data_IF_631658860388
#
_entry.id   IF_631658860388
#
_cell.length_a   1.000
_cell.length_b   1.000
_cell.length_c   1.000
_cell.angle_alpha   90.00
_cell.angle_beta   90.00
_cell.angle_gamma   90.00
#
_symmetry.space_group_name_H-M   'P 1'
#
loop_
_entity.id
_entity.type
_entity.pdbx_description
1 polymer ?
#
# COMPACT_ATOMS: atom_id res chain seq x y z
N UNK A 1 -8.01 13.92 -1.06
CA UNK A 1 -8.88 13.20 -0.52
C UNK A 1 -8.42 13.26 0.63
N UNK A 2 -9.22 13.15 2.09
CA UNK A 2 -8.95 12.66 2.89
C UNK A 2 -9.42 11.35 3.38
N UNK A 3 -8.27 10.26 3.52
CA UNK A 3 -8.99 9.01 3.73
C UNK A 3 -10.26 8.68 5.04
N UNK A 4 -11.14 7.93 5.13
CA UNK A 4 -12.04 7.40 6.37
C UNK A 4 -11.38 6.84 6.86
N UNK A 5 -10.34 6.45 8.08
CA UNK A 5 -9.58 6.42 8.85
C UNK A 5 -10.38 5.23 9.47
N UNK A 6 -11.66 5.21 10.16
CA UNK A 6 -12.78 3.75 10.16
C UNK A 6 -13.14 2.94 8.60
N UNK A 7 -12.82 3.41 7.74
CA UNK A 7 -12.78 2.19 6.20
C UNK A 7 -11.67 1.99 6.03
N UNK A 8 -10.65 2.64 6.51
CA UNK A 8 -9.58 2.05 6.13
C UNK A 8 -8.96 1.09 7.37
N UNK A 9 -9.58 1.50 8.42
CA UNK A 9 -8.89 -0.22 9.70
C UNK A 9 -10.19 -0.72 9.60
N UNK A 10 -11.33 -1.06 8.68
CA UNK A 10 -12.34 -2.02 8.00
C UNK A 10 -12.06 -2.91 7.44
N UNK A 11 -11.19 -2.02 6.50
CA UNK A 11 -10.80 -2.61 5.20
C UNK A 11 -9.17 -3.40 5.52
N UNK A 12 -8.45 -3.36 6.43
CA UNK A 12 -7.29 -3.58 6.85
C UNK A 12 -7.84 -5.34 7.70
N UNK A 13 -8.90 -5.26 8.41
CA UNK A 13 -9.35 -6.03 9.39
C UNK A 13 -9.90 -7.11 8.33
N UNK A 14 -10.85 -6.70 7.45
CA UNK A 14 -11.69 -7.23 6.69
C UNK A 14 -10.58 -8.48 5.40
N UNK A 15 -9.52 -7.50 4.89
CA UNK A 15 -8.46 -7.84 4.19
C UNK A 15 -7.68 -9.20 4.89
N UNK A 16 -7.45 -9.26 6.14
CA UNK A 16 -6.55 -10.19 7.45
C UNK A 16 -5.46 -9.02 7.14
N UNK A 17 -5.10 -7.66 7.08
CA UNK A 17 -3.74 -7.78 6.54
C UNK A 17 -3.09 -7.17 8.13
N UNK A 18 -1.94 -7.31 8.59
CA UNK A 18 -0.96 -7.43 9.85
C UNK A 18 -0.14 -6.43 8.96
N UNK A 19 0.28 -4.90 10.01
CA UNK A 19 1.43 -4.32 9.84
C UNK A 19 2.66 -4.87 10.55
N UNK A 20 3.73 -4.89 9.76
CA UNK A 20 4.90 -5.67 10.50
C UNK A 20 5.76 -4.43 10.80
N UNK A 21 6.45 -4.25 11.75
CA UNK A 21 7.27 -3.41 12.18
C UNK A 21 9.15 -3.53 11.68
N UNK A 22 9.44 -2.84 11.33
CA UNK A 22 11.16 -3.07 10.93
C UNK A 22 11.73 -2.17 11.00
N UNK A 23 12.71 -2.34 12.21
CA UNK A 23 13.94 -0.99 11.76
C UNK A 23 14.53 -0.79 10.78
N UNK A 24 14.54 0.35 10.54
CA UNK A 24 15.70 1.02 9.61
C UNK A 24 16.51 1.96 9.87
N UNK A 25 17.75 2.72 9.35
CA UNK A 25 18.89 3.65 9.77
C UNK A 25 19.07 4.00 8.21
N UNK A 26 19.27 5.23 8.38
CA UNK A 26 20.07 6.08 7.02
C UNK A 26 21.38 6.38 7.49
N UNK A 27 22.04 5.95 7.31
CA UNK A 27 23.83 6.17 7.63
C UNK A 27 24.11 7.60 7.58
N UNK A 28 23.33 8.34 6.10
CA UNK A 28 24.21 9.33 5.71
C UNK A 28 23.42 10.33 7.10
N UNK A 29 22.34 10.70 7.36
CA UNK A 29 21.95 11.38 8.19
C UNK A 29 22.05 11.09 9.81
N UNK A 30 22.29 9.33 10.14
CA UNK A 30 22.29 9.06 11.21
C UNK A 30 21.25 8.87 11.98
N UNK A 31 20.01 8.90 11.41
CA UNK A 31 18.69 8.99 11.54
C UNK A 31 18.42 7.50 11.71
N UNK A 32 17.54 6.91 12.55
CA UNK A 32 17.12 5.60 12.87
C UNK A 32 15.26 5.90 12.78
N UNK A 33 14.45 4.79 12.75
CA UNK A 33 12.70 4.45 12.14
C UNK A 33 12.82 3.31 12.28
N UNK A 34 11.57 3.09 11.69
CA UNK A 34 10.21 1.98 12.05
C UNK A 34 9.89 1.68 10.62
N UNK A 35 9.93 1.12 9.78
CA UNK A 35 8.59 1.39 8.50
C UNK A 35 7.86 -0.05 8.85
N UNK A 36 7.17 0.41 8.46
CA UNK A 36 5.83 -0.43 8.78
C UNK A 36 4.95 -1.06 7.67
N UNK A 37 5.37 -2.01 7.23
CA UNK A 37 5.13 -2.59 6.21
C UNK A 37 4.05 -3.56 6.17
N UNK A 38 3.28 -3.66 5.18
CA UNK A 38 2.16 -4.23 5.01
C UNK A 38 2.17 -5.90 4.18
N UNK A 39 1.12 -6.56 5.07
CA UNK A 39 1.18 -8.05 4.84
C UNK A 39 -0.12 -8.14 4.93
N UNK A 40 -0.59 -9.80 4.29
CA UNK A 40 -1.70 -10.80 4.62
C UNK A 40 -1.05 -11.82 4.79
N UNK A 41 -1.92 -13.05 4.82
CA UNK A 41 -0.99 -15.01 4.64
C UNK A 41 -0.46 -15.01 3.59
N UNK A 42 -0.78 -14.18 2.28
CA UNK A 42 -0.33 -14.75 1.25
C UNK A 42 1.34 -13.83 1.12
N UNK A 43 1.55 -13.36 1.83
CA UNK A 43 2.52 -12.40 1.75
C UNK A 43 3.02 -10.47 1.98
N UNK A 44 4.12 -10.10 1.89
CA UNK A 44 4.17 -8.77 1.71
C UNK A 44 3.65 -7.97 0.90
N UNK A 45 2.87 -7.31 0.54
CA UNK A 45 1.98 -6.55 -0.83
C UNK A 45 3.07 -5.73 -1.22
N UNK A 46 3.09 -5.38 -2.32
CA UNK A 46 3.93 -4.92 -3.40
C UNK A 46 3.39 -3.93 -4.31
N UNK A 47 3.81 -2.57 -4.29
CA UNK A 47 3.15 -1.38 -5.01
C UNK A 47 2.53 -1.66 -6.37
N UNK A 48 2.95 -3.18 -6.94
CA UNK A 48 2.94 -3.30 -8.67
C UNK A 48 2.52 -4.65 -8.35
N UNK A 49 1.23 -5.15 -7.08
CA UNK A 49 0.19 -6.26 -7.28
C UNK A 49 0.68 -7.06 -6.75
N UNK A 50 1.88 -7.35 -6.76
CA UNK A 50 2.61 -8.88 -6.08
C UNK A 50 2.94 -8.82 -5.26
N UNK A 51 3.06 -10.18 -4.30
CA UNK A 51 3.53 -10.31 -3.13
C UNK A 51 4.93 -11.03 -3.31
N UNK A 52 5.43 -10.91 -1.84
CA UNK A 52 6.83 -10.94 -1.52
C UNK A 52 6.93 -12.08 -0.18
N UNK A 53 7.97 -12.82 -0.05
CA UNK A 53 8.25 -13.50 1.08
C UNK A 53 8.52 -12.53 2.61
N UNK A 54 8.97 -11.72 1.59
CA UNK A 54 10.19 -10.22 3.10
C UNK A 54 10.21 -9.64 2.11
N UNK A 55 10.17 -8.27 3.14
CA UNK A 55 9.73 -6.76 2.84
C UNK A 55 10.84 -6.36 1.69
N UNK A 56 10.59 -5.91 0.71
CA UNK A 56 11.51 -5.32 -0.63
C UNK A 56 11.38 -3.89 0.06
N UNK A 57 12.47 -2.94 -1.24
CA UNK A 57 12.29 -1.56 -1.10
C UNK A 57 10.34 -1.35 -2.39
N UNK A 58 9.78 -1.67 -2.50
CA UNK A 58 8.73 -1.95 -3.30
C UNK A 58 7.11 -2.17 -2.51
N UNK A 59 7.71 -3.01 -1.49
CA UNK A 59 6.59 -3.39 -0.18
C UNK A 59 5.98 -1.94 0.26
N UNK A 60 4.64 -2.09 0.50
CA UNK A 60 3.86 -0.91 0.81
C UNK A 60 3.98 -0.89 2.22
N UNK A 61 5.09 0.55 2.69
CA UNK A 61 5.36 1.16 3.73
C UNK A 61 4.52 2.64 3.86
N UNK A 62 4.06 2.17 5.47
CA UNK A 62 2.67 2.97 5.92
C UNK A 62 3.28 4.38 6.52
N UNK A 63 4.94 4.46 6.72
CA UNK A 63 5.77 5.37 7.60
C UNK A 63 6.31 6.27 6.68
N UNK A 64 6.77 6.36 5.67
CA UNK A 64 7.19 7.12 4.66
C UNK A 64 8.99 6.23 4.99
N UNK A 65 9.36 5.10 4.80
CA UNK A 65 10.56 4.52 4.74
C UNK A 65 11.12 5.30 6.15
N UNK A 66 9.89 4.59 7.18
CA UNK A 66 10.62 4.58 8.53
C UNK A 66 10.44 6.06 9.45
N UNK A 67 10.00 7.48 8.77
CA UNK A 67 10.34 8.57 9.32
C UNK A 67 8.89 8.66 9.61
N UNK A 68 7.89 7.77 10.19
CA UNK A 68 6.49 7.90 10.67
C UNK A 68 5.39 7.44 10.38
N UNK A 69 4.35 7.19 11.06
CA UNK A 69 3.03 7.03 10.89
C UNK A 69 2.64 8.53 10.72
N UNK A 70 2.45 9.00 9.49
CA UNK A 70 1.87 10.54 8.85
C UNK A 70 0.49 10.84 8.63
N UNK A 71 -0.36 11.40 8.55
CA UNK A 71 -1.37 11.71 7.93
C UNK A 71 -1.12 12.00 6.69
N UNK A 72 -0.21 12.67 6.48
CA UNK A 72 -0.55 13.36 5.22
C UNK A 72 0.41 12.18 3.97
N UNK A 73 0.62 10.80 4.54
CA UNK A 73 1.11 9.74 3.44
C UNK A 73 -0.11 8.61 3.93
N UNK A 74 -0.66 8.87 4.70
CA UNK A 74 -1.60 7.65 4.80
C UNK A 74 -2.97 7.78 3.68
N UNK A 75 -3.13 8.60 3.15
CA UNK A 75 -3.95 8.72 2.22
C UNK A 75 -3.87 7.94 0.94
N UNK A 76 -2.78 8.58 0.79
CA UNK A 76 -2.02 7.71 -0.50
C UNK A 76 -1.81 6.28 -0.14
N UNK A 77 -0.96 5.46 1.33
CA UNK A 77 -0.95 4.42 1.13
C UNK A 77 -1.83 3.57 1.24
N UNK A 78 -3.40 4.16 2.04
CA UNK A 78 -4.42 3.61 1.35
C UNK A 78 -5.01 3.09 -0.30
N UNK A 79 -4.91 3.80 -0.64
CA UNK A 79 -5.06 3.81 -2.25
C UNK A 79 -3.57 2.67 -2.94
N UNK A 80 -2.25 2.43 -2.46
CA UNK A 80 -1.80 1.92 -3.42
C UNK A 80 -2.28 0.80 -2.50
N UNK A 81 -2.67 -0.03 -1.15
CA UNK A 81 -3.55 -1.52 -0.73
C UNK A 81 -4.93 -1.53 -1.63
N UNK A 82 -5.71 -1.01 -1.69
CA UNK A 82 -6.91 -0.93 -2.20
C UNK A 82 -6.44 -1.21 -3.94
N UNK A 83 -5.17 -0.68 -4.41
CA UNK A 83 -4.94 -1.03 -6.07
C UNK A 83 -4.40 -2.81 -5.79
N UNK A 84 -3.62 -2.80 -5.02
CA UNK A 84 -3.26 -3.86 -4.83
C UNK A 84 -4.15 -4.91 -4.76
N UNK A 85 -4.97 -5.16 -3.88
CA UNK A 85 -6.47 -5.80 -3.99
C UNK A 85 -7.41 -5.62 -5.89
N UNK A 86 -7.32 -4.27 -6.42
CA UNK A 86 -7.84 -4.60 -7.45
C UNK A 86 -7.51 -5.21 -8.25
N UNK A 87 -5.83 -5.15 -8.28
CA UNK A 87 -4.96 -5.56 -9.42
C UNK A 87 -5.13 -7.38 -9.22
N UNK A 88 -4.80 -7.79 -7.93
CA UNK A 88 -4.88 -9.17 -7.87
C UNK A 88 -6.47 -9.83 -8.05
N UNK A 89 -7.48 -9.36 -8.13
CA UNK A 89 -8.90 -9.35 -8.60
C UNK A 89 -8.96 -9.19 -10.49
N UNK A 90 -8.07 -8.95 -10.91
CA UNK A 90 -8.49 -8.73 -12.57
C UNK A 90 -8.73 -10.48 -13.21
N UNK A 91 -9.44 -10.92 -12.42
CA UNK A 91 -9.38 -12.27 -13.39
C UNK A 91 -10.37 -12.61 -14.60
N UNK A 92 -10.89 -11.32 -14.74
CA UNK A 92 -11.98 -11.43 -16.32
C UNK A 92 -12.13 -10.39 -16.82
N UNK A 93 -12.14 -9.91 -17.90
CA UNK A 93 -12.19 -8.91 -19.38
C UNK A 93 -12.72 -7.94 -18.37
N UNK A 94 -14.43 -8.19 -17.72
CA UNK A 94 -15.08 -6.97 -17.10
C UNK A 94 -13.80 -6.47 -16.08
N UNK A 95 -13.27 -7.24 -15.24
CA UNK A 95 -12.20 -6.74 -14.45
C UNK A 95 -11.37 -5.10 -14.37
N UNK A 96 -10.73 -6.20 -15.82
CA UNK A 96 -9.60 -5.56 -16.72
C UNK A 96 -10.22 -4.22 -17.15
N UNK A 97 -11.37 -4.04 -18.23
CA UNK A 97 -11.76 -3.48 -18.34
C UNK A 97 -12.36 -1.51 -17.36
N UNK A 98 -12.96 -2.14 -16.16
CA UNK A 98 -13.27 -1.09 -14.96
C UNK A 98 -11.92 -0.71 -14.56
N UNK A 99 -10.68 -1.41 -14.43
CA UNK A 99 -9.53 -0.92 -14.53
C UNK A 99 -8.71 0.03 -15.05
N UNK A 100 -8.74 -0.09 -16.73
CA UNK A 100 -8.03 0.26 -17.33
C UNK A 100 -9.22 1.74 -17.71
N UNK A 101 -10.42 2.10 -17.13
CA UNK A 101 -11.14 3.34 -17.18
C UNK A 101 -10.85 3.93 -15.40
N UNK A 102 -10.83 3.55 -14.82
CA UNK A 102 -10.01 3.86 -13.69
C UNK A 102 -8.40 4.39 -13.50
N UNK A 103 -7.80 4.31 -14.36
CA UNK A 103 -6.70 4.57 -14.88
C UNK A 103 -6.39 5.62 -15.87
N UNK A 104 -7.30 5.29 -16.56
CA UNK A 104 -7.09 6.57 -17.54
C UNK A 104 -7.85 8.06 -17.73
N UNK A 105 -6.46 8.58 -18.02
CA UNK A 105 -6.92 10.48 -17.53
C UNK A 105 -7.52 11.05 -18.63
N UNK A 106 -8.45 11.77 -18.71
CA UNK A 106 -9.27 12.71 -19.74
C UNK A 106 -7.41 13.29 -20.53
N UNK A 107 -7.63 14.04 -21.59
CA UNK A 107 -7.40 14.60 -22.09
C UNK A 107 -7.44 16.05 -21.71
N UNK A 108 -6.71 17.09 -21.73
CA UNK A 108 -6.95 18.59 -21.19
C UNK A 108 -6.69 19.26 -21.83
N UNK A 109 -8.26 19.58 -22.30
CA UNK A 109 -8.62 20.80 -23.30
C UNK A 109 -7.53 22.29 -22.48
#
# INVERSE_FOLDING_TARGET
MEPNYREFANFIKEKGIVIVERKTHDPASGWTGKNMYVRDDNGFLNEDGNYSERATTRTIDLSENGYCFDKRFIGGNYEKIKKFYALNNLTTFEDFSVFIQDVTAKEAE
#
